data_IF_460222573329
#
_entry.id   IF_460222573329
#
_cell.length_a   1.000
_cell.length_b   1.000
_cell.length_c   1.000
_cell.angle_alpha   90.00
_cell.angle_beta   90.00
_cell.angle_gamma   90.00
#
_symmetry.space_group_name_H-M   'P 1'
#
loop_
_entity.id
_entity.type
_entity.pdbx_description
1 polymer ?
#
# COMPACT_ATOMS: atom_id res chain seq x y z
N UNK A 1 3.63 18.24 -23.67
CA UNK A 1 4.34 17.15 -23.10
C UNK A 1 3.25 16.91 -22.30
N UNK A 2 3.05 15.81 -21.80
CA UNK A 2 1.83 15.54 -21.13
C UNK A 2 2.44 15.11 -19.74
N UNK A 3 1.15 15.97 -19.14
CA UNK A 3 1.09 15.74 -17.38
C UNK A 3 1.71 14.62 -16.67
N UNK A 4 2.19 14.51 -14.77
CA UNK A 4 2.73 13.82 -14.71
C UNK A 4 2.19 13.18 -13.31
N UNK A 5 1.92 12.68 -12.58
CA UNK A 5 2.26 12.62 -11.03
C UNK A 5 3.14 11.73 -10.90
N UNK A 6 3.91 12.05 -9.43
CA UNK A 6 4.76 11.30 -8.94
C UNK A 6 4.14 10.96 -7.31
N UNK A 7 4.82 9.37 -7.01
CA UNK A 7 4.26 8.88 -5.87
C UNK A 7 5.36 9.23 -4.90
N UNK A 8 5.35 9.66 -3.51
CA UNK A 8 6.57 9.76 -3.01
C UNK A 8 6.57 8.51 -2.23
N UNK A 9 7.58 7.63 -2.46
CA UNK A 9 8.00 6.59 -1.76
C UNK A 9 8.98 6.77 -0.29
N UNK A 10 8.09 6.06 1.02
CA UNK A 10 8.41 6.04 2.37
C UNK A 10 8.47 4.49 3.17
N UNK A 11 8.40 4.39 3.96
CA UNK A 11 8.40 3.91 5.13
C UNK A 11 8.54 2.02 4.07
N UNK A 12 7.98 0.98 5.10
CA UNK A 12 7.91 -0.12 4.24
C UNK A 12 7.37 -0.61 3.66
N UNK A 13 7.95 -2.29 2.65
CA UNK A 13 7.19 -2.62 1.34
C UNK A 13 5.63 -2.06 1.39
N UNK A 14 4.81 -2.72 2.68
CA UNK A 14 3.27 -2.57 2.24
C UNK A 14 2.92 -1.28 2.50
N UNK A 15 3.95 -0.52 2.98
CA UNK A 15 3.32 0.84 2.67
C UNK A 15 3.24 1.91 1.14
N UNK A 16 4.84 1.32 0.52
CA UNK A 16 5.17 1.16 -0.94
C UNK A 16 4.31 0.71 -1.87
N UNK A 17 3.76 -0.19 -1.78
CA UNK A 17 2.58 -0.95 -2.56
C UNK A 17 1.53 -0.12 -2.18
N UNK A 18 0.83 0.76 -1.40
CA UNK A 18 -0.11 1.85 -1.43
C UNK A 18 -0.05 3.07 -2.29
N UNK A 19 1.01 3.55 -1.61
CA UNK A 19 1.60 4.65 -2.21
C UNK A 19 1.55 4.64 -4.03
N UNK A 20 2.56 3.38 -4.67
CA UNK A 20 2.43 3.08 -5.86
C UNK A 20 1.10 2.80 -6.74
N UNK A 21 -0.09 1.96 -6.11
CA UNK A 21 -1.19 1.65 -6.55
C UNK A 21 -2.15 3.09 -6.47
N UNK A 22 -2.31 3.86 -5.56
CA UNK A 22 -2.70 4.81 -5.88
C UNK A 22 -2.32 5.92 -6.86
N UNK A 23 -0.93 6.05 -6.71
CA UNK A 23 -0.32 6.82 -7.57
C UNK A 23 -0.79 6.34 -9.27
N UNK A 24 -0.62 4.92 -9.65
CA UNK A 24 -1.13 4.19 -10.89
C UNK A 24 -2.73 5.04 -11.19
N UNK A 25 -3.53 4.41 -10.25
CA UNK A 25 -4.85 4.38 -10.14
C UNK A 25 -4.97 6.24 -10.63
N UNK A 26 -4.44 7.22 -9.93
CA UNK A 26 -4.54 8.86 -10.34
C UNK A 26 -4.21 8.60 -11.73
N UNK A 27 -2.99 8.48 -12.00
CA UNK A 27 -2.31 8.49 -13.52
C UNK A 27 -3.31 7.91 -14.26
N UNK A 28 -4.05 7.03 -14.37
CA UNK A 28 -4.93 6.33 -15.33
C UNK A 28 -6.42 7.36 -14.78
N UNK A 29 -6.73 7.62 -14.06
CA UNK A 29 -7.88 8.36 -14.24
C UNK A 29 -7.85 9.85 -14.60
N UNK A 30 -6.76 10.20 -14.55
CA UNK A 30 -6.94 11.99 -15.08
C UNK A 30 -5.60 11.58 -16.34
N UNK A 31 -5.58 10.59 -16.71
CA UNK A 31 -4.24 10.35 -17.72
C UNK A 31 -2.62 11.26 -17.81
N UNK A 32 -2.50 10.57 -17.15
CA UNK A 32 -0.95 11.11 -16.65
C UNK A 32 -0.06 10.16 -16.58
N UNK A 33 1.23 10.71 -17.02
CA UNK A 33 2.47 10.18 -16.66
C UNK A 33 2.84 9.60 -15.57
N UNK A 34 3.27 8.60 -15.40
CA UNK A 34 3.54 7.68 -13.61
C UNK A 34 4.83 7.71 -13.48
N UNK A 35 5.41 7.93 -12.39
CA UNK A 35 6.19 8.57 -11.61
C UNK A 35 6.83 8.02 -10.43
N UNK A 36 7.64 7.43 -9.73
CA UNK A 36 8.16 7.08 -8.34
C UNK A 36 9.34 8.01 -7.71
N UNK A 37 9.22 8.37 -6.84
CA UNK A 37 10.76 8.44 -6.05
C UNK A 37 11.50 7.70 -5.53
N UNK A 38 12.89 7.52 -5.34
CA UNK A 38 13.51 6.44 -5.11
C UNK A 38 13.49 6.04 -3.58
N UNK A 39 13.30 4.33 -3.70
CA UNK A 39 12.99 3.98 -2.32
C UNK A 39 13.87 3.11 -2.27
N UNK A 40 14.09 2.35 -1.06
CA UNK A 40 14.79 1.81 -0.73
C UNK A 40 14.68 0.16 -0.66
N UNK A 41 13.37 0.04 -0.35
CA UNK A 41 13.15 -1.85 0.29
C UNK A 41 11.32 -1.92 -0.78
N UNK A 42 11.31 -2.00 -1.88
CA UNK A 42 10.70 -2.43 -2.20
C UNK A 42 10.56 -3.01 -3.89
N UNK A 43 11.52 -2.51 -4.18
CA UNK A 43 12.29 -3.01 -6.04
C UNK A 43 11.96 -4.08 -6.56
N UNK A 44 11.56 -5.39 -5.69
CA UNK A 44 12.07 -6.68 -6.04
C UNK A 44 10.54 -7.24 -6.66
N UNK A 45 9.35 -6.05 -6.25
CA UNK A 45 8.11 -6.56 -5.85
C UNK A 45 7.27 -6.28 -7.26
N UNK A 46 7.88 -4.76 -7.88
CA UNK A 46 7.04 -4.26 -8.99
C UNK A 46 8.02 -4.30 -9.93
N UNK A 47 7.45 -3.95 -11.19
CA UNK A 47 8.05 -3.62 -12.16
C UNK A 47 8.61 -2.16 -12.25
N UNK A 48 9.66 -2.14 -12.14
CA UNK A 48 10.52 -0.64 -12.38
C UNK A 48 9.79 0.33 -13.13
N UNK A 49 9.15 1.59 -12.13
CA UNK A 49 8.41 2.57 -12.60
C UNK A 49 9.98 3.39 -12.73
N UNK A 50 9.77 4.49 -13.77
CA UNK A 50 10.63 5.82 -14.30
C UNK A 50 10.44 6.77 -12.88
N UNK A 51 11.87 7.03 -12.26
CA UNK A 51 12.30 7.84 -10.97
C UNK A 51 11.79 9.72 -11.07
N UNK A 52 11.57 10.33 -10.42
CA UNK A 52 11.39 11.75 -10.64
C UNK A 52 11.24 12.48 -9.23
N UNK A 53 12.55 12.77 -8.71
CA UNK A 53 12.46 13.12 -7.23
C UNK A 53 11.86 14.77 -6.86
N UNK A 54 11.41 15.53 -7.59
CA UNK A 54 10.59 16.35 -7.54
C UNK A 54 9.77 16.65 -8.80
N UNK A 55 8.62 17.09 -8.36
CA UNK A 55 7.68 17.32 -9.54
C UNK A 55 6.25 18.01 -9.42
N UNK A 56 5.58 19.33 -9.43
CA UNK A 56 4.75 20.00 -9.67
C UNK A 56 4.07 20.12 -8.35
N UNK A 57 2.49 20.30 -8.44
CA UNK A 57 1.66 20.77 -7.30
C UNK A 57 2.21 19.55 -6.09
N UNK A 58 2.55 19.84 -5.21
CA UNK A 58 2.31 18.87 -3.62
C UNK A 58 0.91 18.69 -3.36
N UNK A 59 0.61 17.30 -3.23
CA UNK A 59 -0.56 17.07 -2.60
C UNK A 59 -0.66 16.14 -1.32
N UNK A 60 -0.31 16.19 -0.59
CA UNK A 60 -0.31 15.55 0.99
C UNK A 60 -1.82 14.83 1.51
N UNK A 61 -1.84 13.89 1.80
CA UNK A 61 -3.00 12.82 2.35
C UNK A 61 -3.52 13.54 3.58
N UNK A 62 -5.05 13.83 3.42
CA UNK A 62 -5.62 14.54 4.47
C UNK A 62 -6.57 13.78 5.15
N UNK A 63 -5.77 12.95 6.49
CA UNK A 63 -6.79 11.95 6.68
C UNK A 63 -7.07 12.56 8.28
N UNK A 64 -8.16 12.87 8.21
CA UNK A 64 -9.16 13.51 9.15
C UNK A 64 -10.06 12.21 10.40
N UNK A 65 -8.89 12.48 11.60
CA UNK A 65 -9.23 11.22 12.27
C UNK A 65 -10.26 10.94 12.88
N UNK A 66 -11.20 12.46 12.74
CA UNK A 66 -12.69 12.39 13.68
C UNK A 66 -13.76 11.85 12.53
N UNK A 67 -13.55 11.91 11.14
CA UNK A 67 -14.69 12.37 9.84
C UNK A 67 -14.47 10.84 8.94
N UNK A 68 -12.95 10.90 8.34
CA UNK A 68 -12.80 9.46 7.51
C UNK A 68 -11.24 9.84 7.72
N UNK A 69 -11.16 8.52 8.46
CA UNK A 69 -9.61 8.65 9.39
C UNK A 69 -8.55 7.09 7.77
N UNK A 70 -9.10 6.87 7.11
CA UNK A 70 -8.48 5.84 6.46
C UNK A 70 -8.78 6.60 4.68
N UNK A 71 -9.47 7.62 3.90
CA UNK A 71 -9.64 7.87 2.72
C UNK A 71 -9.81 9.26 2.51
N UNK A 72 -9.18 10.29 1.55
CA UNK A 72 -9.27 11.69 1.47
C UNK A 72 -9.71 11.79 0.32
N UNK A 73 -10.53 12.28 -0.42
CA UNK A 73 -10.69 12.23 -2.19
C UNK A 73 -9.32 12.95 -2.30
N UNK A 74 -8.43 12.61 -4.01
CA UNK A 74 -7.15 13.14 -4.27
C UNK A 74 -7.86 14.21 -5.73
N UNK A 75 -7.74 15.47 -5.20
CA UNK A 75 -8.68 16.31 -6.73
C UNK A 75 -8.01 15.99 -7.36
N UNK A 76 -8.75 16.18 -8.85
CA UNK A 76 -8.73 15.81 -10.14
C UNK A 76 -8.20 17.31 -10.61
N UNK A 77 -7.44 16.83 -12.30
CA UNK A 77 -7.18 18.14 -12.81
C UNK A 77 -6.03 19.10 -12.42
N UNK A 78 -4.77 18.49 -11.52
CA UNK A 78 -4.01 18.92 -10.98
C UNK A 78 -2.71 19.71 -11.64
N UNK A 79 -2.98 18.86 -13.05
CA UNK A 79 -1.73 19.18 -13.87
C UNK A 79 -0.82 18.09 -12.95
N UNK A 80 0.59 18.54 -13.18
CA UNK A 80 1.81 17.97 -12.69
C UNK A 80 1.41 17.84 -11.30
N UNK A 81 1.84 16.54 -10.76
CA UNK A 81 1.44 16.34 -8.84
C UNK A 81 2.39 15.46 -8.33
N UNK A 82 2.87 15.63 -7.19
CA UNK A 82 3.18 14.81 -6.07
C UNK A 82 2.26 14.50 -4.88
N UNK A 83 2.56 13.33 -5.08
CA UNK A 83 1.23 12.44 -4.12
C UNK A 83 2.03 11.85 -2.94
N UNK A 84 2.42 12.73 -1.63
CA UNK A 84 2.45 12.02 -0.58
C UNK A 84 1.60 11.42 0.84
N UNK A 85 1.99 10.25 1.23
CA UNK A 85 0.74 9.83 2.14
C UNK A 85 0.94 8.46 2.14
N UNK A 86 0.45 8.14 3.10
CA UNK A 86 0.17 6.68 2.81
C UNK A 86 -0.67 5.90 2.23
N UNK A 87 -1.81 6.59 2.26
CA UNK A 87 -2.63 6.04 0.93
C UNK A 87 -3.44 4.30 1.13
N UNK A 88 -3.46 4.31 2.64
CA UNK A 88 -3.64 2.83 2.67
C UNK A 88 -5.32 2.56 3.25
N UNK A 89 -5.62 2.55 1.88
CA UNK A 89 -7.31 2.76 1.50
C UNK A 89 -7.50 2.17 0.11
N UNK A 90 -8.51 0.73 0.05
CA UNK A 90 -8.99 0.54 -1.24
C UNK A 90 -9.51 1.11 -2.48
N UNK A 91 -9.79 2.62 -1.71
CA UNK A 91 -10.82 2.95 -2.28
C UNK A 91 -10.25 3.93 -3.28
N UNK A 92 -8.79 4.49 -3.26
CA UNK A 92 -8.02 5.17 -3.99
C UNK A 92 -7.74 4.32 -5.46
N UNK A 93 -7.86 2.81 -5.15
CA UNK A 93 -7.59 2.28 -6.98
C UNK A 93 -8.49 1.09 -7.10
N UNK A 94 -9.48 0.88 -6.34
CA UNK A 94 -10.33 0.02 -6.67
C UNK A 94 -11.44 -0.13 -7.97
N UNK A 95 -11.44 0.77 -8.46
CA UNK A 95 -11.76 0.97 -10.38
C UNK A 95 -10.49 0.52 -11.17
N UNK A 96 -9.43 0.15 -10.60
CA UNK A 96 -8.45 -0.28 -11.82
C UNK A 96 -7.64 -1.32 -10.90
N UNK A 97 -8.07 -1.94 -9.94
CA UNK A 97 -7.43 -3.38 -9.19
C UNK A 97 -6.48 -4.43 -10.12
N UNK A 98 -7.24 -4.76 -11.19
CA UNK A 98 -6.95 -5.74 -11.89
C UNK A 98 -5.56 -4.89 -12.64
N UNK A 99 -5.63 -4.16 -12.95
CA UNK A 99 -4.46 -3.39 -14.27
C UNK A 99 -3.73 -3.20 -12.82
N UNK A 100 -3.50 -2.61 -11.72
CA UNK A 100 -2.36 -2.15 -11.03
C UNK A 100 -1.90 -3.93 -10.35
N UNK A 101 -2.52 -4.67 -10.56
CA UNK A 101 -2.33 -6.41 -10.04
C UNK A 101 -1.46 -6.96 -10.68
N UNK A 102 -1.38 -6.10 -12.07
CA UNK A 102 -0.58 -6.79 -12.90
C UNK A 102 0.79 -5.91 -13.15
N UNK A 103 1.26 -4.96 -12.38
CA UNK A 103 2.26 -4.13 -12.24
C UNK A 103 3.07 -4.60 -10.98
N UNK A 104 2.38 -5.82 -10.36
CA UNK A 104 3.47 -6.38 -8.82
C UNK A 104 3.56 -7.43 -9.64
N UNK A 105 4.95 -7.79 -9.16
CA UNK A 105 5.96 -9.16 -9.67
C UNK A 105 5.67 -9.73 -8.31
N UNK A 106 4.82 -10.35 -8.29
CA UNK A 106 3.96 -11.72 -6.62
C UNK A 106 4.39 -12.61 -7.26
N UNK A 107 4.97 -13.82 -6.78
CA UNK A 107 4.92 -14.84 -6.72
C UNK A 107 3.32 -15.69 -6.38
N UNK A 108 3.38 -15.73 -7.85
CA UNK A 108 1.87 -16.30 -6.85
C UNK A 108 1.78 -17.87 -7.01
N UNK A 109 1.51 -18.45 -5.63
CA UNK A 109 0.96 -19.77 -5.45
C UNK A 109 0.18 -19.99 -4.74
N UNK A 110 -1.25 -20.28 -5.93
CA UNK A 110 -2.49 -20.82 -5.32
C UNK A 110 -2.28 -21.83 -4.49
N UNK A 111 -1.76 -21.66 -2.88
CA UNK A 111 -2.03 -22.49 -1.93
C UNK A 111 -3.12 -22.05 -0.92
N UNK A 112 -3.94 -23.70 -0.69
CA UNK A 112 -5.19 -23.15 0.39
C UNK A 112 -4.93 -23.16 1.49
N UNK A 113 -4.16 -22.47 2.17
CA UNK A 113 -3.92 -21.74 2.86
C UNK A 113 -4.19 -20.49 4.15
N UNK A 114 -4.17 -20.82 5.27
CA UNK A 114 -4.40 -19.53 6.19
C UNK A 114 -2.80 -18.70 6.12
N UNK A 115 -3.09 -17.30 5.91
CA UNK A 115 -1.51 -16.52 6.59
C UNK A 115 -2.09 -15.90 8.03
N UNK A 116 -0.49 -16.27 8.59
CA UNK A 116 -0.36 -15.71 9.86
C UNK A 116 0.67 -15.03 10.04
N UNK A 117 0.42 -13.81 10.19
CA UNK A 117 1.30 -12.93 10.28
C UNK A 117 1.71 -12.53 12.06
N UNK A 118 3.26 -12.55 12.30
CA UNK A 118 3.39 -12.42 14.06
C UNK A 118 4.20 -11.37 14.00
N UNK A 119 3.41 -10.15 14.39
CA UNK A 119 4.37 -8.72 14.36
C UNK A 119 5.19 -8.67 15.37
N UNK A 120 6.45 -8.12 15.31
CA UNK A 120 7.57 -8.23 15.95
C UNK A 120 8.51 -7.07 16.08
N UNK A 121 9.93 -7.58 15.92
CA UNK A 121 10.52 -6.53 15.48
C UNK A 121 10.66 -5.42 16.11
N UNK A 122 10.30 -3.95 15.29
CA UNK A 122 10.53 -2.75 16.03
C UNK A 122 9.13 -2.38 16.90
N UNK A 123 8.14 -3.32 16.99
CA UNK A 123 7.13 -3.04 17.30
C UNK A 123 7.37 -3.97 18.89
N UNK A 124 8.23 -4.42 19.60
CA UNK A 124 8.92 -5.38 20.80
C UNK A 124 10.04 -3.60 21.27
N UNK A 125 10.59 -2.87 20.19
CA UNK A 125 10.91 -1.57 20.96
C UNK A 125 9.80 -0.91 21.45
N UNK A 126 8.70 -0.65 20.58
CA UNK A 126 7.80 0.16 21.10
C UNK A 126 6.50 -0.44 21.62
N UNK A 127 7.03 -1.50 22.84
CA UNK A 127 5.82 -2.58 23.29
C UNK A 127 4.40 -1.56 23.88
N UNK A 128 5.14 -0.78 24.13
CA UNK A 128 4.04 0.45 25.04
C UNK A 128 2.92 1.09 24.38
N UNK A 129 3.29 1.47 22.48
CA UNK A 129 1.93 2.16 22.09
C UNK A 129 1.95 0.49 21.08
N UNK A 130 2.58 -0.28 20.92
CA UNK A 130 2.24 -1.46 19.86
C UNK A 130 1.96 -2.89 20.60
N UNK A 131 1.31 -3.24 21.46
CA UNK A 131 1.47 -4.28 22.41
C UNK A 131 1.66 -5.55 21.28
N UNK A 132 2.86 -6.39 21.65
CA UNK A 132 2.33 -7.87 20.67
C UNK A 132 1.14 -8.49 20.97
N UNK A 133 0.83 -9.18 20.35
CA UNK A 133 0.04 -9.93 20.24
C UNK A 133 -0.09 -11.51 21.32
N UNK A 134 -0.70 -11.84 22.06
CA UNK A 134 0.15 -12.93 22.64
C UNK A 134 -0.27 -14.07 22.05
N UNK A 135 0.75 -15.39 22.68
CA UNK A 135 0.69 -16.41 21.92
C UNK A 135 -0.97 -16.97 22.03
N UNK A 136 -1.54 -17.23 23.07
CA UNK A 136 -3.13 -17.69 23.48
C UNK A 136 -3.87 -16.98 22.14
N UNK A 137 -4.15 -15.81 21.83
CA UNK A 137 -4.30 -15.20 20.53
C UNK A 137 -4.18 -15.60 19.52
N UNK A 138 -3.26 -16.22 18.76
CA UNK A 138 -2.97 -16.75 17.82
C UNK A 138 -3.26 -18.45 18.08
N UNK A 139 -3.11 -19.26 18.87
CA UNK A 139 -3.35 -20.69 19.21
C UNK A 139 -5.19 -20.72 18.80
N UNK A 140 -6.01 -19.40 19.23
CA UNK A 140 -7.18 -19.07 19.30
C UNK A 140 -7.73 -19.45 17.60
N UNK A 141 -6.98 -18.98 16.91
CA UNK A 141 -6.88 -17.97 15.22
C UNK A 141 -6.69 -19.67 14.57
N UNK A 142 -5.90 -19.98 14.98
CA UNK A 142 -5.29 -21.86 14.32
C UNK A 142 -6.76 -22.26 14.71
N UNK A 143 -6.88 -22.79 15.75
CA UNK A 143 -8.28 -23.61 16.23
C UNK A 143 -9.93 -23.05 15.50
N UNK A 144 -9.55 -21.97 15.33
CA UNK A 144 -11.13 -21.63 14.58
C UNK A 144 -10.74 -21.92 13.21
N UNK A 145 -9.53 -21.62 12.33
CA UNK A 145 -9.29 -21.74 10.87
C UNK A 145 -9.66 -24.11 10.85
N UNK A 146 -8.78 -24.47 11.72
CA UNK A 146 -8.99 -25.93 11.51
C UNK A 146 -10.09 -26.33 11.49
N UNK A 147 -11.25 -26.08 12.43
CA UNK A 147 -12.54 -26.34 12.73
C UNK A 147 -13.41 -26.03 11.08
N UNK A 148 -12.87 -24.65 10.58
CA UNK A 148 -13.33 -24.78 8.72
C UNK A 148 -12.34 -25.45 8.19
N UNK A 149 -11.85 -26.65 8.59
CA UNK A 149 -11.39 -27.17 7.57
C UNK A 149 -10.16 -26.79 6.56
N UNK A 150 -9.35 -25.65 7.38
CA UNK A 150 -7.67 -25.26 6.84
C UNK A 150 -6.70 -25.78 7.87
N UNK A 151 -6.09 -26.55 7.39
CA UNK A 151 -4.59 -26.78 8.22
C UNK A 151 -3.43 -26.98 7.80
N UNK A 152 -3.49 -25.82 6.89
CA UNK A 152 -2.48 -25.40 6.12
C UNK A 152 -2.19 -24.22 6.64
N UNK A 153 -0.82 -23.83 7.32
CA UNK A 153 -0.66 -22.39 7.90
C UNK A 153 0.75 -21.77 7.34
#
# INVERSE_FOLDING_TARGET
MKNFVVSKLFGRCGNQFYQIATGLAHAKRENLDFYTTTAENATNYFNTFPKKEVGGKIYEEKINVHNNPFYSEIPSKMGNCMLIGYWQSFKYFDDYKVEILSEFNLPYNLIKAVSIHVRRGDYLIHSELFPPLPIKYYNKAISFFNEKGYYNF
#
